data_IF_421734923243
#
_entry.id   IF_421734923243
#
_cell.length_a   1.000
_cell.length_b   1.000
_cell.length_c   1.000
_cell.angle_alpha   90.00
_cell.angle_beta   90.00
_cell.angle_gamma   90.00
#
_symmetry.space_group_name_H-M   'P 1'
#
loop_
_entity.id
_entity.type
_entity.pdbx_description
1 polymer ?
#
# COMPACT_ATOMS: atom_id res chain seq x y z
N UNK A 1 11.62 18.96 21.11
CA UNK A 1 12.33 18.54 20.40
C UNK A 1 13.78 19.00 20.65
N UNK A 2 15.49 18.46 20.39
CA UNK A 2 16.21 18.69 21.14
C UNK A 2 17.03 19.02 19.57
N UNK A 3 18.31 19.59 19.37
CA UNK A 3 19.30 19.83 18.30
C UNK A 3 19.46 17.91 17.59
N UNK A 4 19.43 16.80 18.43
CA UNK A 4 19.70 15.53 17.95
C UNK A 4 18.38 15.00 17.01
N UNK A 5 17.11 15.44 17.01
CA UNK A 5 15.94 14.76 16.88
C UNK A 5 16.39 14.41 15.60
N UNK A 6 16.26 13.04 14.90
CA UNK A 6 15.64 12.85 13.81
C UNK A 6 14.67 12.95 12.97
N UNK A 7 14.71 13.00 12.16
CA UNK A 7 13.66 13.80 11.28
C UNK A 7 13.13 12.38 10.25
N UNK A 8 12.40 12.20 9.82
CA UNK A 8 11.20 11.39 9.17
C UNK A 8 10.36 11.96 8.54
N UNK A 9 10.44 11.58 6.77
CA UNK A 9 9.34 12.13 6.46
C UNK A 9 8.16 11.73 5.67
N UNK A 10 7.65 11.77 5.07
CA UNK A 10 5.95 11.53 4.40
C UNK A 10 5.84 12.08 3.03
N UNK A 11 6.52 11.49 1.73
CA UNK A 11 6.22 12.17 0.53
C UNK A 11 4.75 11.95 -0.20
N UNK A 12 4.19 12.68 -0.70
CA UNK A 12 3.03 12.21 -1.41
C UNK A 12 2.63 13.75 -2.68
N UNK A 13 1.69 13.82 -3.33
CA UNK A 13 1.15 15.03 -4.10
C UNK A 13 -0.27 14.39 -4.55
N UNK A 14 -1.56 14.82 -4.33
CA UNK A 14 -1.47 15.79 -3.08
C UNK A 14 -0.77 15.39 -1.08
N UNK A 15 -0.59 15.74 -0.22
CA UNK A 15 -0.11 15.65 0.88
C UNK A 15 -1.49 15.33 1.70
N UNK A 16 -2.73 15.84 2.14
CA UNK A 16 -3.13 16.07 2.92
C UNK A 16 -4.34 14.57 3.54
N UNK A 17 -3.91 13.38 2.62
CA UNK A 17 -4.76 11.93 2.81
C UNK A 17 -3.38 11.28 3.96
N UNK A 18 -2.45 12.15 4.33
CA UNK A 18 -1.23 11.07 4.51
C UNK A 18 -1.51 10.57 6.13
N UNK A 19 -1.80 9.69 7.09
CA UNK A 19 -2.12 9.59 8.12
C UNK A 19 -0.46 9.00 8.74
N UNK A 20 0.58 8.79 8.15
CA UNK A 20 1.86 8.22 8.65
C UNK A 20 2.50 9.05 9.70
N UNK A 21 2.58 10.82 9.31
CA UNK A 21 3.03 11.66 10.42
C UNK A 21 2.57 11.72 11.32
N UNK A 22 1.77 11.90 12.10
CA UNK A 22 0.83 11.72 12.83
C UNK A 22 1.15 10.60 13.67
N UNK A 23 0.62 9.47 13.03
CA UNK A 23 0.85 7.84 13.86
C UNK A 23 2.37 7.97 14.09
N UNK A 24 3.18 7.80 13.64
CA UNK A 24 4.66 7.67 13.60
C UNK A 24 5.46 8.76 14.98
N UNK A 25 4.74 9.87 14.67
CA UNK A 25 4.94 11.22 15.39
C UNK A 25 4.71 10.34 17.28
N UNK A 26 3.82 9.93 17.02
CA UNK A 26 3.16 8.98 17.92
C UNK A 26 3.96 7.89 18.81
N UNK A 27 4.24 7.22 17.80
CA UNK A 27 4.95 5.99 18.34
C UNK A 27 6.61 6.53 18.83
N UNK A 28 6.80 7.44 18.27
CA UNK A 28 8.30 7.58 18.49
C UNK A 28 8.45 8.21 19.86
N UNK A 29 7.50 9.36 20.09
CA UNK A 29 6.83 9.90 21.69
C UNK A 29 6.81 8.85 22.71
N UNK A 30 5.43 7.69 22.36
CA UNK A 30 5.41 6.77 23.29
C UNK A 30 6.69 5.60 23.65
N UNK A 31 7.71 5.56 22.64
CA UNK A 31 8.18 4.57 23.06
C UNK A 31 10.03 5.05 23.21
N UNK A 32 9.94 6.78 23.43
CA UNK A 32 10.49 7.91 24.50
C UNK A 32 12.49 7.45 22.97
N UNK A 33 11.99 7.59 21.11
CA UNK A 33 12.82 7.91 20.42
C UNK A 33 12.50 9.40 19.96
N UNK A 34 14.14 9.99 20.04
CA UNK A 34 14.31 11.44 19.80
C UNK A 34 13.88 11.51 18.30
N UNK A 35 12.89 11.78 17.58
CA UNK A 35 12.57 11.93 16.51
C UNK A 35 10.92 12.11 15.77
N UNK A 36 10.67 13.03 14.95
CA UNK A 36 9.44 13.23 14.05
C UNK A 36 9.70 12.85 12.74
N UNK A 37 7.98 12.23 12.70
CA UNK A 37 8.07 12.66 11.11
C UNK A 37 7.03 13.67 10.47
N UNK A 38 7.42 14.06 9.64
CA UNK A 38 6.70 15.37 9.16
C UNK A 38 5.70 14.84 7.50
N UNK A 39 4.78 15.58 7.25
CA UNK A 39 4.21 15.74 6.16
C UNK A 39 4.86 16.50 4.97
N UNK A 40 5.71 15.74 3.19
CA UNK A 40 6.69 17.20 2.59
C UNK A 40 5.66 16.86 1.61
N UNK A 41 4.65 17.75 0.84
CA UNK A 41 4.53 17.79 -0.25
C UNK A 41 5.26 17.84 -1.53
N UNK A 42 5.54 17.27 -2.35
CA UNK A 42 6.55 17.08 -3.78
C UNK A 42 6.22 16.75 -4.78
N UNK A 43 6.37 17.46 -5.69
CA UNK A 43 5.41 17.02 -7.05
C UNK A 43 6.37 16.30 -7.66
N UNK A 44 6.10 15.85 -8.88
CA UNK A 44 6.81 14.07 -9.24
C UNK A 44 7.60 14.98 -10.44
N UNK A 45 7.85 16.22 -10.44
CA UNK A 45 8.98 16.90 -11.42
C UNK A 45 10.10 17.26 -10.47
N UNK A 46 9.70 17.86 -9.12
CA UNK A 46 10.49 18.00 -8.37
C UNK A 46 11.62 17.17 -7.48
N UNK A 47 11.16 15.32 -7.62
CA UNK A 47 11.97 14.07 -7.11
C UNK A 47 13.36 14.17 -7.42
N UNK A 48 13.67 14.25 -8.03
CA UNK A 48 15.35 14.34 -8.49
C UNK A 48 16.28 15.72 -7.60
N UNK A 49 15.46 17.15 -7.72
CA UNK A 49 16.27 18.12 -6.53
C UNK A 49 16.25 18.09 -5.18
N UNK A 50 15.02 17.13 -4.63
CA UNK A 50 14.47 16.45 -3.26
C UNK A 50 15.17 15.32 -2.98
N UNK A 51 15.37 14.19 -3.75
CA UNK A 51 16.52 13.76 -3.47
C UNK A 51 18.17 14.24 -3.00
N UNK A 52 18.40 15.15 -3.95
CA UNK A 52 19.93 15.81 -3.91
C UNK A 52 20.27 16.14 -2.72
N UNK A 53 18.58 17.00 -2.10
CA UNK A 53 18.79 17.67 -0.78
C UNK A 53 18.74 16.97 0.39
N UNK A 54 17.52 16.26 0.42
CA UNK A 54 17.78 14.75 1.60
C UNK A 54 19.02 14.38 1.71
N UNK A 55 19.59 13.90 0.94
CA UNK A 55 20.98 13.05 0.67
C UNK A 55 22.12 13.80 1.62
N UNK A 56 21.71 15.06 1.85
CA UNK A 56 23.21 16.27 2.61
C UNK A 56 22.50 16.45 3.82
N UNK A 57 21.22 16.00 4.10
CA UNK A 57 20.40 16.62 5.51
C UNK A 57 21.08 15.75 6.79
N UNK A 58 22.31 15.64 7.40
CA UNK A 58 22.74 14.35 8.37
C UNK A 58 21.65 13.99 9.65
N UNK A 59 20.83 14.56 9.62
CA UNK A 59 19.86 14.12 10.50
C UNK A 59 18.51 13.55 9.96
N UNK A 60 18.71 13.57 8.43
CA UNK A 60 17.24 13.02 7.96
C UNK A 60 17.69 11.43 7.46
N UNK A 61 16.41 10.62 8.45
CA UNK A 61 17.00 9.39 8.23
C UNK A 61 16.02 8.40 7.83
N UNK A 62 14.95 8.74 6.80
CA UNK A 62 13.97 7.87 6.25
C UNK A 62 12.84 8.63 5.57
N UNK A 63 11.93 8.15 4.83
CA UNK A 63 10.96 8.70 4.80
C UNK A 63 9.73 7.59 4.38
N UNK A 64 8.23 7.97 4.84
CA UNK A 64 7.65 7.01 3.76
C UNK A 64 7.16 7.63 2.63
N UNK A 65 6.61 7.04 1.18
CA UNK A 65 6.37 7.29 -0.14
C UNK A 65 5.05 7.01 -0.50
N UNK A 66 4.28 7.58 -1.04
CA UNK A 66 2.74 7.38 -1.20
C UNK A 66 2.36 8.22 -2.98
N UNK A 67 1.30 7.96 -3.16
CA UNK A 67 0.62 8.07 -4.50
C UNK A 67 1.46 9.80 -4.86
N UNK A 68 1.35 9.71 -5.84
CA UNK A 68 1.72 8.93 -6.95
C UNK A 68 3.24 8.48 -7.18
N UNK A 69 4.18 8.63 -6.04
CA UNK A 69 5.75 8.59 -6.33
C UNK A 69 6.32 7.15 -5.75
N UNK A 70 5.80 6.22 -5.31
CA UNK A 70 5.76 5.14 -4.86
C UNK A 70 6.55 4.49 -6.49
N UNK A 71 6.33 4.21 -7.85
CA UNK A 71 7.26 3.81 -8.94
C UNK A 71 7.77 4.94 -9.13
N UNK A 72 7.88 5.83 -9.07
CA UNK A 72 8.91 6.92 -9.71
C UNK A 72 10.07 6.83 -8.63
N UNK A 73 10.05 6.78 -7.12
CA UNK A 73 11.15 6.89 -6.26
C UNK A 73 12.61 6.38 -6.09
N UNK A 74 11.93 4.65 -7.55
CA UNK A 74 12.90 3.54 -7.52
C UNK A 74 14.12 4.03 -8.14
N UNK A 75 14.44 4.63 -9.46
CA UNK A 75 15.14 5.30 -9.66
C UNK A 75 16.24 6.16 -8.82
N UNK A 76 15.70 7.05 -8.05
CA UNK A 76 16.29 7.05 -6.44
C UNK A 76 17.05 6.62 -5.42
N UNK A 77 16.61 5.16 -5.48
CA UNK A 77 17.05 4.55 -4.33
C UNK A 77 18.53 3.60 -5.24
N UNK A 78 19.51 3.87 -4.36
CA UNK A 78 21.24 3.35 -4.67
C UNK A 78 20.72 1.67 -4.10
N UNK A 79 19.73 0.72 -3.20
CA UNK A 79 19.86 -0.46 -2.88
C UNK A 79 18.34 -0.68 -2.74
N UNK A 80 17.78 -1.61 -3.16
CA UNK A 80 16.61 -2.10 -3.20
C UNK A 80 16.27 -3.29 -2.44
N UNK A 81 15.65 -3.21 -1.31
CA UNK A 81 14.88 -5.13 -0.77
C UNK A 81 14.43 -5.60 -1.50
N UNK A 82 14.31 -6.66 -1.35
CA UNK A 82 13.39 -7.86 -1.94
C UNK A 82 12.22 -7.12 -2.34
N UNK A 83 11.22 -6.90 -1.58
CA UNK A 83 10.15 -6.11 -1.47
C UNK A 83 9.89 -5.50 -2.64
N UNK A 84 10.48 -4.57 -2.68
CA UNK A 84 10.77 -3.14 -3.77
C UNK A 84 11.47 -3.58 -4.86
N UNK A 85 12.13 -4.83 -5.42
CA UNK A 85 12.43 -5.43 -6.35
C UNK A 85 11.51 -6.11 -6.93
N UNK A 86 10.89 -7.24 -6.52
CA UNK A 86 9.71 -8.05 -7.04
C UNK A 86 7.99 -7.15 -6.84
N UNK A 87 8.23 -5.53 -6.36
CA UNK A 87 6.61 -4.63 -6.40
C UNK A 87 6.92 -4.23 -7.68
N UNK A 88 7.98 -3.76 -7.90
CA UNK A 88 8.72 -2.45 -8.61
C UNK A 88 8.24 -0.89 -8.00
N UNK A 89 8.15 -0.95 -7.03
CA UNK A 89 7.29 -0.47 -6.40
C UNK A 89 7.87 -0.01 -4.44
N UNK A 90 8.27 1.23 -4.78
CA UNK A 90 8.97 1.94 -3.18
C UNK A 90 8.10 2.56 -2.25
N UNK A 91 7.62 2.13 -0.82
CA UNK A 91 6.63 2.93 0.05
C UNK A 91 7.16 3.39 1.51
N UNK A 92 8.91 2.89 1.80
CA UNK A 92 9.93 3.31 2.76
C UNK A 92 10.92 3.55 2.01
N UNK A 93 11.69 4.34 2.69
CA UNK A 93 13.01 4.48 1.76
C UNK A 93 13.70 4.94 3.42
N UNK A 94 15.28 4.40 3.91
CA UNK A 94 16.01 4.63 4.38
C UNK A 94 17.13 5.38 4.18
N UNK A 95 17.48 6.22 4.79
CA UNK A 95 18.94 7.17 4.31
C UNK A 95 19.88 6.44 4.84
N UNK A 96 21.05 5.97 5.25
CA UNK A 96 22.08 5.60 5.77
C UNK A 96 23.57 5.80 4.99
N UNK A 97 24.23 6.58 5.66
CA UNK A 97 25.54 7.04 5.37
C UNK A 97 25.77 7.13 3.52
N UNK A 98 24.65 8.24 3.55
CA UNK A 98 24.19 8.87 2.02
C UNK A 98 23.86 7.95 0.78
N UNK A 99 23.33 6.47 1.30
CA UNK A 99 22.48 5.53 0.65
C UNK A 99 21.23 5.89 0.61
N UNK A 100 20.46 5.94 -0.61
CA UNK A 100 18.82 6.05 -0.31
C UNK A 100 18.85 4.16 -0.90
N UNK A 101 18.05 3.28 0.56
CA UNK A 101 17.68 2.18 0.53
C UNK A 101 15.85 2.15 0.50
N UNK A 102 15.27 1.66 -0.79
CA UNK A 102 14.18 1.41 -0.93
C UNK A 102 13.77 0.04 -0.46
N UNK A 103 12.54 0.00 -0.10
CA UNK A 103 11.49 -1.08 0.21
C UNK A 103 9.78 -1.05 0.19
N UNK A 104 9.45 -1.99 0.53
CA UNK A 104 7.97 -1.91 -0.04
C UNK A 104 6.97 -3.20 1.22
N UNK A 105 6.60 -2.43 1.99
CA UNK A 105 6.11 -3.02 3.19
C UNK A 105 4.19 -2.99 2.78
N UNK A 106 3.43 -2.70 1.55
CA UNK A 106 2.12 -2.39 1.46
C UNK A 106 1.56 -4.16 1.21
N UNK A 107 2.63 -4.66 0.72
CA UNK A 107 2.10 -6.33 0.42
C UNK A 107 2.07 -7.11 1.62
N UNK A 108 2.67 -7.09 2.46
CA UNK A 108 2.97 -7.69 3.86
C UNK A 108 2.20 -6.89 5.37
N UNK A 109 2.16 -5.99 5.01
CA UNK A 109 1.37 -4.87 5.96
C UNK A 109 -0.10 -4.85 5.49
N UNK A 110 -0.95 -5.62 4.27
CA UNK A 110 -1.82 -5.35 4.33
C UNK A 110 -2.45 -7.44 4.47
N UNK A 111 -1.22 -8.07 4.37
CA UNK A 111 -1.62 -9.66 4.60
C UNK A 111 -1.54 -9.50 6.56
N UNK A 112 -0.75 -9.26 6.88
CA UNK A 112 -0.75 -9.28 8.40
C UNK A 112 -1.68 -8.65 9.00
N UNK A 113 -2.21 -7.45 8.37
CA UNK A 113 -3.60 -6.72 8.99
C UNK A 113 -4.89 -7.72 8.68
N UNK A 114 -5.11 -8.35 7.66
CA UNK A 114 -5.98 -9.30 7.66
C UNK A 114 -5.93 -10.02 8.83
N UNK A 115 -4.28 -11.22 8.77
CA UNK A 115 -4.48 -11.69 9.59
C UNK A 115 -4.81 -11.44 10.96
N UNK A 116 -3.99 -9.73 11.43
CA UNK A 116 -4.39 -9.67 12.66
C UNK A 116 -5.97 -9.44 13.39
N UNK A 117 -6.67 -9.35 11.97
CA UNK A 117 -8.36 -9.25 12.02
C UNK A 117 -8.90 -10.29 12.22
N UNK A 118 -8.46 -11.65 12.00
CA UNK A 118 -9.09 -12.63 11.72
C UNK A 118 -9.05 -13.74 11.17
N UNK A 119 -8.88 -12.72 9.84
CA UNK A 119 -9.10 -13.34 8.64
C UNK A 119 -8.25 -14.54 7.97
N UNK A 120 -8.28 -15.06 6.80
CA UNK A 120 -7.75 -16.25 6.65
C UNK A 120 -7.37 -16.00 4.96
N UNK A 121 -6.34 -16.35 4.41
CA UNK A 121 -5.55 -16.00 3.43
C UNK A 121 -5.54 -17.23 2.42
N UNK A 122 -4.95 -18.29 2.91
CA UNK A 122 -4.51 -19.26 2.22
C UNK A 122 -5.73 -19.89 1.51
N UNK A 123 -5.91 -20.41 0.28
CA UNK A 123 -6.92 -21.23 -0.40
C UNK A 123 -8.08 -20.56 -0.18
N UNK A 124 -7.81 -19.19 -0.24
CA UNK A 124 -9.01 -18.05 -0.65
C UNK A 124 -9.34 -17.46 -1.98
N UNK A 125 -10.03 -16.70 -2.19
CA UNK A 125 -10.34 -16.35 -3.85
C UNK A 125 -10.68 -14.98 -3.61
N UNK A 126 -9.49 -14.58 -4.12
CA UNK A 126 -9.38 -12.60 -4.25
C UNK A 126 -10.09 -11.99 -5.37
N UNK A 127 -10.67 -10.85 -5.34
CA UNK A 127 -11.02 -10.05 -6.34
C UNK A 127 -10.09 -8.59 -6.23
N UNK A 128 -9.55 -8.18 -6.87
CA UNK A 128 -8.90 -6.64 -6.76
C UNK A 128 -8.50 -6.02 -7.98
N UNK A 129 -9.45 -4.57 -7.50
CA UNK A 129 -9.33 -3.42 -8.50
C UNK A 129 -7.78 -2.21 -8.19
N UNK A 130 -7.66 -2.69 -9.46
CA UNK A 130 -5.92 -1.66 -9.59
C UNK A 130 -4.69 -2.46 -9.46
N UNK A 131 -4.10 -2.21 -9.75
CA UNK A 131 -2.65 -3.01 -9.89
C UNK A 131 -1.33 -1.70 -9.61
N UNK A 132 -1.41 -0.39 -9.51
CA UNK A 132 -1.05 0.29 -8.88
C UNK A 132 0.14 0.29 -7.51
N UNK A 133 1.05 0.69 -7.44
CA UNK A 133 1.95 0.60 -6.49
C UNK A 133 1.38 -0.25 -5.32
N UNK A 134 1.00 -0.21 -4.17
CA UNK A 134 0.35 -0.72 -3.15
C UNK A 134 -0.54 -2.11 -4.04
N UNK A 135 -1.43 -2.23 -5.06
CA UNK A 135 -2.25 -3.16 -5.37
C UNK A 135 -1.17 -3.82 -6.16
N UNK A 136 -0.26 -3.93 -6.44
CA UNK A 136 1.18 -4.39 -7.14
C UNK A 136 1.77 -5.22 -5.82
N UNK A 137 1.75 -4.90 -4.83
CA UNK A 137 2.38 -5.40 -3.86
C UNK A 137 1.48 -6.44 -2.87
N UNK A 138 0.20 -5.82 -2.87
CA UNK A 138 -0.43 -6.70 -2.06
C UNK A 138 -1.11 -8.12 -3.22
N UNK A 139 -0.71 -8.20 -4.60
CA UNK A 139 -0.74 -8.95 -5.33
C UNK A 139 0.47 -10.21 -5.29
N UNK A 140 1.02 -9.51 -4.94
CA UNK A 140 2.51 -10.29 -5.01
C UNK A 140 2.83 -10.61 -3.38
N UNK A 141 2.45 -10.73 -2.22
CA UNK A 141 2.06 -11.14 -1.06
C UNK A 141 0.78 -11.89 -1.37
N UNK A 142 -0.48 -11.79 -1.54
CA UNK A 142 -0.96 -12.94 -1.22
C UNK A 142 -0.80 -13.78 -2.07
N UNK A 143 -0.14 -13.96 -3.80
CA UNK A 143 0.70 -15.47 -3.79
C UNK A 143 1.65 -15.91 -3.12
N UNK A 144 2.19 -14.98 -2.68
CA UNK A 144 3.32 -15.81 -1.49
C UNK A 144 2.56 -16.90 0.37
N UNK A 145 0.91 -16.29 -0.26
CA UNK A 145 0.43 -16.68 0.54
C UNK A 145 -0.45 -18.04 0.17
N UNK A 146 -0.38 -18.40 -0.61
CA UNK A 146 -0.96 -19.73 -1.59
C UNK A 146 -2.48 -19.15 -1.75
N UNK A 147 -2.87 -17.52 -1.88
CA UNK A 147 -4.37 -17.66 -2.39
C UNK A 147 -4.49 -18.84 -3.58
N UNK A 148 -5.91 -19.23 -3.66
CA UNK A 148 -6.53 -20.16 -4.63
C UNK A 148 -6.47 -19.30 -5.79
N UNK A 149 -7.44 -18.28 -5.90
CA UNK A 149 -7.36 -17.91 -7.20
C UNK A 149 -7.37 -15.99 -7.01
N UNK A 150 -6.76 -15.41 -7.97
CA UNK A 150 -6.69 -13.99 -7.77
C UNK A 150 -7.09 -13.27 -8.97
N UNK A 151 -8.30 -12.86 -9.07
CA UNK A 151 -8.72 -12.07 -10.09
C UNK A 151 -8.47 -10.68 -10.20
N UNK A 152 -7.41 -9.92 -11.17
CA UNK A 152 -7.57 -8.69 -11.18
C UNK A 152 -8.23 -8.01 -12.07
N UNK A 153 -8.53 -6.36 -12.11
CA UNK A 153 -9.71 -5.72 -12.44
C UNK A 153 -8.86 -4.13 -12.44
N UNK A 154 -7.97 -3.93 -13.70
CA UNK A 154 -7.19 -2.66 -14.00
C UNK A 154 -8.37 -1.82 -15.58
N UNK A 155 -8.47 -0.56 -14.86
CA UNK A 155 -8.60 0.44 -16.43
C UNK A 155 -7.93 -0.16 -18.11
N UNK A 156 -6.68 0.05 -17.50
CA UNK A 156 -5.60 -0.33 -18.51
C UNK A 156 -5.29 -1.95 -18.61
N UNK A 157 -5.99 -2.35 -19.88
CA UNK A 157 -5.35 -3.98 -20.16
C UNK A 157 -4.51 -3.96 -20.69
N UNK A 158 -3.40 -3.47 -21.09
CA UNK A 158 -2.46 -3.80 -21.74
C UNK A 158 -1.71 -4.13 -20.03
N UNK A 159 -1.61 -2.86 -19.52
CA UNK A 159 -0.54 -2.75 -18.07
C UNK A 159 -1.13 -3.71 -17.08
N UNK A 160 -2.17 -4.49 -17.04
CA UNK A 160 -2.98 -5.74 -16.86
C UNK A 160 -2.05 -6.98 -17.33
N UNK A 161 -2.03 -7.17 -18.67
CA UNK A 161 -1.85 -7.97 -19.36
C UNK A 161 0.00 -8.43 -19.19
N UNK A 162 0.46 -7.18 -19.33
CA UNK A 162 1.94 -7.14 -19.15
C UNK A 162 2.51 -7.30 -17.59
N UNK A 163 1.41 -7.66 -16.53
CA UNK A 163 1.46 -7.46 -15.00
C UNK A 163 1.28 -8.95 -15.02
N UNK A 164 0.32 -9.33 -15.03
CA UNK A 164 0.15 -11.27 -15.52
C UNK A 164 0.93 -11.67 -16.13
N UNK A 165 1.66 -11.59 -17.10
CA UNK A 165 2.97 -12.20 -17.89
C UNK A 165 4.18 -12.28 -16.79
N UNK A 166 4.51 -10.71 -15.77
CA UNK A 166 5.75 -11.33 -15.05
C UNK A 166 5.16 -11.98 -13.92
N UNK A 167 4.09 -12.38 -13.59
CA UNK A 167 3.43 -12.90 -12.14
C UNK A 167 3.56 -14.14 -12.43
N UNK A 168 3.22 -14.54 -13.82
CA UNK A 168 3.27 -16.13 -14.55
C UNK A 168 4.31 -16.73 -14.52
N UNK A 169 5.71 -15.76 -14.49
CA UNK A 169 6.51 -16.35 -14.81
C UNK A 169 7.10 -16.92 -13.24
N UNK A 170 6.81 -16.21 -11.89
CA UNK A 170 7.21 -16.98 -10.69
C UNK A 170 6.25 -18.08 -10.50
N UNK A 171 5.43 -18.95 -11.40
CA UNK A 171 5.70 -20.20 -11.13
C UNK A 171 4.34 -20.31 -10.28
N UNK A 172 3.44 -19.50 -9.56
CA UNK A 172 2.68 -19.49 -8.25
C UNK A 172 2.05 -20.65 -8.84
N UNK A 173 1.05 -21.57 -7.81
CA UNK A 173 -0.15 -22.41 -8.22
C UNK A 173 -1.20 -21.64 -8.34
N UNK A 174 -1.35 -20.31 -7.90
CA UNK A 174 -2.85 -19.52 -8.12
C UNK A 174 -3.08 -19.70 -9.39
N UNK A 175 -4.45 -19.88 -9.63
CA UNK A 175 -5.16 -19.18 -10.62
C UNK A 175 -5.33 -18.05 -11.08
N UNK A 176 -5.00 -16.90 -12.04
CA UNK A 176 -4.84 -15.61 -12.12
C UNK A 176 -6.08 -15.54 -13.27
N UNK A 177 -6.64 -14.96 -12.75
CA UNK A 177 -7.73 -14.30 -13.88
C UNK A 177 -7.51 -13.17 -14.13
N UNK A 178 -7.75 -12.31 -15.33
CA UNK A 178 -8.42 -10.80 -15.27
C UNK A 178 -9.51 -10.41 -15.80
N UNK A 179 -10.05 -9.24 -15.79
CA UNK A 179 -11.24 -8.46 -16.04
C UNK A 179 -10.65 -6.74 -16.41
N UNK A 180 -11.78 -6.29 -16.99
CA UNK A 180 -11.41 -5.07 -17.78
C UNK A 180 -12.50 -4.41 -16.36
N UNK A 181 -12.79 -3.04 -16.37
CA UNK A 181 -13.29 -1.86 -15.40
C UNK A 181 -14.70 -2.28 -15.77
N UNK A 182 -15.16 -2.73 -17.34
CA UNK A 182 -16.43 -2.61 -18.07
C UNK A 182 -17.22 -3.45 -17.58
N UNK A 183 -16.69 -5.09 -18.12
CA UNK A 183 -16.90 -6.49 -17.92
C UNK A 183 -16.14 -7.20 -16.97
N UNK A 184 -16.56 -7.22 -16.00
CA UNK A 184 -15.99 -8.00 -14.57
C UNK A 184 -16.92 -8.59 -13.90
N UNK A 185 -16.49 -9.78 -13.42
CA UNK A 185 -17.20 -11.10 -12.52
C UNK A 185 -16.66 -11.06 -11.31
N UNK A 186 -17.33 -10.24 -10.03
CA UNK A 186 -16.76 -10.35 -8.34
C UNK A 186 -17.93 -11.23 -7.60
N UNK A 187 -18.51 -12.15 -8.75
CA UNK A 187 -19.95 -13.02 -7.49
C UNK A 187 -19.15 -13.68 -6.73
N UNK A 188 -18.22 -14.58 -7.37
CA UNK A 188 -17.79 -16.10 -6.67
C UNK A 188 -16.42 -15.62 -5.56
N UNK A 189 -16.19 -14.59 -5.38
CA UNK A 189 -14.81 -14.27 -4.82
C UNK A 189 -14.88 -13.96 -3.30
N UNK A 190 -14.51 -14.46 -2.41
CA UNK A 190 -14.31 -14.37 -0.56
C UNK A 190 -13.69 -12.98 -0.21
N UNK A 191 -12.67 -12.44 -1.03
CA UNK A 191 -12.46 -10.86 -0.80
C UNK A 191 -12.25 -10.02 -2.17
N UNK A 192 -12.75 -8.96 -1.90
CA UNK A 192 -13.19 -7.90 -3.11
C UNK A 192 -12.40 -6.56 -2.66
N UNK A 193 -11.35 -6.42 -3.11
CA UNK A 193 -10.43 -5.10 -3.01
C UNK A 193 -10.32 -4.09 -3.56
N UNK A 194 -10.60 -3.04 -3.11
CA UNK A 194 -10.34 -1.66 -3.44
C UNK A 194 -8.72 -0.94 -3.07
N UNK A 195 -8.14 -1.27 -4.17
CA UNK A 195 -6.28 -0.91 -4.44
C UNK A 195 -5.83 0.35 -5.27
N UNK A 196 -7.30 0.95 -5.84
CA UNK A 196 -7.28 2.24 -6.49
C UNK A 196 -7.02 3.18 -5.34
N UNK A 197 -7.20 4.28 -6.37
CA UNK A 197 -7.09 6.22 -5.70
C UNK A 197 -8.76 6.47 -5.54
N UNK A 198 -9.72 5.95 -6.15
CA UNK A 198 -11.47 5.60 -6.11
C UNK A 198 -11.54 5.56 -4.83
N UNK A 199 -12.32 6.85 -4.50
CA UNK A 199 -12.51 7.26 -2.45
C UNK A 199 -11.73 8.03 -2.26
N UNK A 200 -10.56 8.87 -2.80
CA UNK A 200 -10.11 9.49 -1.81
C UNK A 200 -10.39 11.57 -1.99
N UNK A 201 -10.81 11.00 -2.78
CA UNK A 201 -11.57 12.37 -3.17
C UNK A 201 -13.20 12.59 -2.89
N UNK A 202 -13.66 13.27 -2.93
CA UNK A 202 -14.95 13.53 -2.78
C UNK A 202 -15.71 12.83 -3.82
N UNK A 203 -15.00 11.82 -4.95
CA UNK A 203 -16.03 10.79 -5.88
C UNK A 203 -16.64 10.67 -5.24
N UNK A 204 -17.89 10.40 -5.68
CA UNK A 204 -19.30 9.77 -5.07
C UNK A 204 -19.33 8.37 -5.91
N UNK A 205 -18.33 8.09 -6.90
CA UNK A 205 -18.36 6.73 -7.69
C UNK A 205 -18.28 5.58 -6.44
N UNK A 206 -19.31 4.37 -6.63
CA UNK A 206 -18.48 3.30 -5.91
C UNK A 206 -17.80 2.44 -7.27
N UNK A 207 -16.33 2.03 -6.99
CA UNK A 207 -15.75 1.34 -7.74
C UNK A 207 -16.15 -0.24 -8.19
N UNK A 208 -17.29 -0.63 -7.38
CA UNK A 208 -17.85 -1.34 -8.09
C UNK A 208 -19.10 -1.75 -7.09
N UNK A 209 -20.02 -2.48 -7.31
CA UNK A 209 -21.66 -2.86 -6.31
C UNK A 209 -21.39 -3.57 -5.78
N UNK A 210 -21.13 -3.68 -4.04
CA UNK A 210 -21.34 -4.27 -3.50
C UNK A 210 -22.08 -5.88 -2.99
N UNK A 211 -23.51 -5.11 -3.89
CA UNK A 211 -24.73 -5.85 -3.82
C UNK A 211 -24.18 -7.62 -4.90
N UNK A 212 -23.37 -7.25 -6.24
CA UNK A 212 -22.58 -8.10 -7.22
C UNK A 212 -21.55 -9.09 -6.06
N UNK A 213 -21.31 -9.32 -5.19
CA UNK A 213 -20.72 -10.36 -4.37
C UNK A 213 -21.47 -10.58 -3.26
N UNK A 214 -20.79 -12.39 -3.31
CA UNK A 214 -21.67 -13.11 -2.69
C UNK A 214 -21.73 -12.61 -1.57
N UNK A 215 -22.99 -12.96 -0.58
CA UNK A 215 -23.39 -12.46 0.82
C UNK A 215 -22.57 -12.54 2.25
N UNK A 216 -21.48 -13.38 2.01
CA UNK A 216 -20.35 -13.68 3.02
C UNK A 216 -19.14 -12.87 2.47
N UNK A 217 -19.06 -12.27 1.62
CA UNK A 217 -17.56 -11.84 0.67
C UNK A 217 -17.50 -10.31 1.95
N UNK A 218 -16.22 -10.58 1.90
CA UNK A 218 -15.25 -9.45 2.40
C UNK A 218 -15.27 -8.62 1.75
N UNK A 219 -15.68 -7.39 1.91
CA UNK A 219 -15.14 -6.13 1.02
C UNK A 219 -14.16 -5.44 2.38
N UNK A 220 -13.03 -4.85 0.79
CA UNK A 220 -11.77 -4.30 1.66
C UNK A 220 -11.31 -3.06 0.72
N UNK A 221 -11.43 -1.76 1.70
CA UNK A 221 -10.89 -0.66 1.32
C UNK A 221 -9.37 -0.88 1.35
N UNK A 222 -8.32 -0.19 0.66
CA UNK A 222 -6.79 -0.16 1.29
C UNK A 222 -6.81 1.60 1.63
N UNK A 223 -7.97 2.51 1.05
CA UNK A 223 -7.92 4.12 1.55
C UNK A 223 -7.60 3.94 3.02
N UNK A 224 -6.68 4.85 3.77
CA UNK A 224 -6.58 4.95 5.02
C UNK A 224 -7.50 6.64 5.28
N UNK A 225 -7.85 7.39 5.07
CA UNK A 225 -8.45 8.60 5.01
C UNK A 225 -9.22 9.01 3.70
N UNK A 226 -10.85 9.35 3.97
CA UNK A 226 -11.54 8.84 5.26
C UNK A 226 -11.28 7.44 5.26
N UNK A 227 -11.37 6.83 6.97
CA UNK A 227 -11.79 5.62 7.45
C UNK A 227 -12.75 5.01 6.82
N UNK A 228 -13.79 5.65 6.49
CA UNK A 228 -14.99 5.04 6.14
C UNK A 228 -15.25 6.28 4.85
N UNK A 229 -14.81 5.06 3.92
CA UNK A 229 -15.01 5.39 2.34
C UNK A 229 -16.73 4.99 1.64
N UNK A 230 -16.67 5.83 0.71
CA UNK A 230 -18.39 4.86 0.34
C UNK A 230 -18.38 3.94 -0.02
N UNK A 231 -17.02 2.97 -0.18
CA UNK A 231 -17.31 1.61 -0.55
C UNK A 231 -17.87 0.93 0.90
N UNK A 232 -17.14 1.36 1.97
CA UNK A 232 -17.35 0.45 3.46
C UNK A 232 -18.63 1.61 4.28
N UNK A 233 -19.26 2.49 3.45
CA UNK A 233 -20.06 2.81 3.86
C UNK A 233 -21.35 2.21 3.26
N UNK A 234 -21.23 1.34 1.88
CA UNK A 234 -22.46 1.26 1.54
C UNK A 234 -22.03 -0.54 1.74
N UNK A 235 -20.55 -1.19 1.53
CA UNK A 235 -20.72 -2.20 2.50
C UNK A 235 -21.41 -2.89 4.10
N UNK A 236 -21.09 -1.75 4.91
CA UNK A 236 -22.13 -1.46 6.07
C UNK A 236 -23.95 -1.33 5.85
N UNK A 237 -23.76 -0.47 4.85
CA UNK A 237 -25.37 -0.50 4.71
C UNK A 237 -26.37 -1.98 4.12
N UNK A 238 -25.25 -2.44 3.78
CA UNK A 238 -25.78 -4.17 2.96
C UNK A 238 -25.54 -5.17 3.68
N UNK A 239 -24.85 -5.03 5.25
CA UNK A 239 -24.88 -5.63 5.71
C UNK A 239 -23.45 -6.72 5.71
N UNK A 240 -22.33 -6.15 4.96
CA UNK A 240 -21.21 -7.19 4.35
C UNK A 240 -20.30 -6.77 5.52
N UNK A 241 -19.62 -8.29 5.44
CA UNK A 241 -18.03 -8.09 6.33
C UNK A 241 -17.17 -6.94 5.09
N UNK A 242 -16.38 -6.71 6.18
CA UNK A 242 -15.55 -5.43 5.84
C UNK A 242 -13.67 -5.19 6.52
N UNK A 243 -13.38 -4.95 6.15
CA UNK A 243 -11.54 -4.41 6.33
C UNK A 243 -11.07 -3.12 5.82
N UNK A 244 -10.36 -2.42 7.09
CA UNK A 244 -10.52 -0.88 7.07
C UNK A 244 -8.53 -0.77 6.59
N UNK A 245 -8.68 0.20 5.38
CA UNK A 245 -7.25 0.48 4.96
C UNK A 245 -6.21 0.62 6.34
N UNK A 246 -6.73 1.24 7.44
CA UNK A 246 -5.78 1.44 8.82
C UNK A 246 -4.83 0.03 9.34
N UNK A 247 -5.76 -1.06 9.21
CA UNK A 247 -5.16 -1.87 9.41
C UNK A 247 -3.65 -2.57 8.86
N UNK A 248 -3.80 -2.05 7.05
CA UNK A 248 -3.00 -2.10 6.43
C UNK A 248 -1.36 -1.56 7.22
N UNK A 249 -1.95 -0.08 7.21
CA UNK A 249 -1.03 0.64 8.01
C UNK A 249 -0.42 0.49 9.53
N UNK A 250 -0.99 -0.13 10.70
CA UNK A 250 -0.61 -0.46 11.64
C UNK A 250 0.31 -1.30 11.52
N UNK A 251 -0.31 -2.63 10.53
CA UNK A 251 0.63 -3.67 10.43
C UNK A 251 1.93 -3.59 9.95
N UNK A 252 2.33 -2.10 9.46
CA UNK A 252 3.68 -1.80 8.66
C UNK A 252 4.24 -1.25 9.82
N UNK A 253 4.50 -0.99 10.84
CA UNK A 253 4.55 -0.27 12.13
C UNK A 253 5.67 -0.74 12.52
N UNK A 254 5.63 -2.19 12.78
CA UNK A 254 6.49 -3.20 13.04
C UNK A 254 7.98 -3.16 12.54
N UNK A 255 6.94 -3.78 10.77
CA UNK A 255 8.08 -3.48 9.83
C UNK A 255 9.30 -2.34 9.81
N UNK A 256 8.70 -1.11 9.41
CA UNK A 256 8.62 0.13 9.69
C UNK A 256 10.14 0.38 10.77
N UNK A 257 9.49 -0.11 12.18
CA UNK A 257 10.90 -0.03 13.00
C UNK A 257 12.21 -0.39 12.70
N UNK A 258 11.71 -1.86 12.58
CA UNK A 258 12.64 -3.02 11.93
C UNK A 258 13.44 -2.59 11.43
N UNK A 259 13.32 -1.70 10.11
CA UNK A 259 13.79 -1.81 8.79
C UNK A 259 14.73 -0.13 9.22
N UNK A 260 14.08 0.60 9.92
CA UNK A 260 14.98 1.57 10.35
C UNK A 260 15.77 1.45 11.70
N UNK A 261 15.96 0.30 12.28
CA UNK A 261 16.48 -0.47 13.63
C UNK A 261 15.88 1.09 14.87
N UNK A 262 14.92 0.84 14.84
CA UNK A 262 14.14 1.98 15.65
C UNK A 262 13.94 1.04 17.24
N UNK A 263 13.63 -0.20 16.94
CA UNK A 263 13.09 -1.35 18.21
C UNK A 263 13.28 -2.81 17.45
#
# INVERSE_FOLDING_TARGET
MKASTKIFGCIADPIDHVKAPSLFTQIFKEKNIDAVMIPINVSAINLEQFFSCIKSVNNFSGLTVTIPHKTKVLRYCDLLEKEANDTQSVNWIKIEKNKIIGTNFDGIGFTNGMKSNGFSISNKEFAIFGIGGAGSAICHSLLRNNVKKLKLINRNIEKLNNFVKKLNKLNYKTEILVDDFVNYDISNFDYVINATSLGLKENKDLIFDVKKTKLDATIIDIIMEPEETILIKEAKKYNRNYHLGKNMLTSQVDLAGKFFNLW
#
